data_IF_371585347069
#
_entry.id   IF_371585347069
#
_cell.length_a   1.000
_cell.length_b   1.000
_cell.length_c   1.000
_cell.angle_alpha   90.00
_cell.angle_beta   90.00
_cell.angle_gamma   90.00
#
_symmetry.space_group_name_H-M   'P 1'
#
loop_
_entity.id
_entity.type
_entity.pdbx_description
1 polymer ?
#
# COMPACT_ATOMS: atom_id res chain seq x y z
N UNK A 1 32.88 -24.39 48.62
CA UNK A 1 31.19 -24.21 47.88
C UNK A 1 31.00 -22.80 47.89
N UNK A 2 30.20 -22.66 46.80
CA UNK A 2 29.63 -21.25 45.95
C UNK A 2 28.97 -21.09 47.10
N UNK A 3 29.11 -19.56 47.88
CA UNK A 3 28.09 -19.04 48.57
C UNK A 3 27.31 -18.40 48.51
N UNK A 4 26.15 -19.20 49.20
CA UNK A 4 24.56 -18.51 48.96
C UNK A 4 24.57 -17.26 48.63
N UNK A 5 25.29 -16.03 48.96
CA UNK A 5 25.53 -14.71 48.87
C UNK A 5 25.99 -13.91 47.48
N UNK A 6 26.88 -15.18 46.37
CA UNK A 6 27.05 -15.25 44.97
C UNK A 6 25.67 -15.50 44.14
N UNK A 7 24.72 -16.31 44.91
CA UNK A 7 23.96 -16.95 44.12
C UNK A 7 22.39 -15.82 43.67
N UNK A 8 22.81 -15.37 44.83
CA UNK A 8 20.97 -14.09 45.66
C UNK A 8 21.86 -13.23 44.32
N UNK A 9 23.38 -12.54 44.12
CA UNK A 9 23.65 -11.77 43.61
C UNK A 9 23.40 -11.75 41.77
N UNK A 10 23.65 -13.16 41.70
CA UNK A 10 23.93 -13.27 40.28
C UNK A 10 22.15 -13.44 39.14
N UNK A 11 21.25 -13.96 40.53
CA UNK A 11 19.98 -14.02 40.37
C UNK A 11 19.23 -12.33 40.18
N UNK A 12 19.73 -11.80 41.06
CA UNK A 12 19.18 -10.11 40.62
C UNK A 12 19.92 -9.06 39.25
N UNK A 13 21.37 -9.86 38.96
CA UNK A 13 21.83 -9.45 37.53
C UNK A 13 20.41 -9.72 35.96
N UNK A 14 20.92 -11.10 36.71
CA UNK A 14 19.91 -12.37 35.67
C UNK A 14 18.48 -11.59 35.44
N UNK A 15 17.60 -10.89 36.60
CA UNK A 15 16.25 -10.70 36.55
C UNK A 15 16.51 -9.40 35.99
N UNK A 16 17.07 -8.11 36.16
CA UNK A 16 17.66 -7.01 35.24
C UNK A 16 18.11 -6.76 34.02
N UNK A 17 18.62 -8.17 33.87
CA UNK A 17 18.75 -8.20 32.26
C UNK A 17 17.54 -8.88 31.19
N UNK A 18 16.53 -9.72 32.12
CA UNK A 18 15.67 -9.89 31.31
C UNK A 18 14.50 -9.55 30.94
N UNK A 19 14.78 -8.08 32.37
CA UNK A 19 13.42 -7.06 32.32
C UNK A 19 14.00 -6.27 31.11
N UNK A 20 15.20 -6.36 30.84
CA UNK A 20 15.83 -5.10 29.59
C UNK A 20 15.48 -5.38 28.51
N UNK A 21 16.12 -7.17 28.16
CA UNK A 21 15.53 -7.61 26.94
C UNK A 21 14.07 -7.84 26.36
N UNK A 22 12.72 -7.92 27.71
CA UNK A 22 11.99 -7.74 27.10
C UNK A 22 11.22 -6.52 26.82
N UNK A 23 12.07 -5.45 27.33
CA UNK A 23 11.91 -4.08 26.94
C UNK A 23 12.11 -4.05 25.81
N UNK A 24 13.62 -4.65 25.51
CA UNK A 24 14.28 -4.15 24.21
C UNK A 24 13.36 -5.31 23.06
N UNK A 25 13.26 -6.32 23.15
CA UNK A 25 12.41 -7.36 22.24
C UNK A 25 11.06 -6.37 22.18
N UNK A 26 9.65 -5.63 22.53
CA UNK A 26 9.28 -4.90 22.97
C UNK A 26 9.27 -3.66 22.17
N UNK A 27 10.72 -2.78 22.09
CA UNK A 27 10.37 -1.68 21.32
C UNK A 27 10.44 -2.29 20.05
N UNK A 28 11.81 -3.43 19.60
CA UNK A 28 11.79 -3.87 18.13
C UNK A 28 10.24 -4.36 17.70
N UNK A 29 9.39 -5.06 18.31
CA UNK A 29 7.89 -5.54 17.91
C UNK A 29 7.36 -4.57 17.09
N UNK A 30 6.93 -3.25 18.19
CA UNK A 30 6.46 -1.80 17.55
C UNK A 30 7.74 -1.37 16.63
N UNK A 31 8.60 -1.29 16.21
CA UNK A 31 9.02 -0.42 14.79
C UNK A 31 8.68 -1.68 13.53
N UNK A 32 8.75 -3.44 13.95
CA UNK A 32 8.43 -4.15 12.84
C UNK A 32 7.48 -3.79 12.90
N UNK A 33 5.91 -3.46 13.69
CA UNK A 33 4.43 -3.67 13.22
C UNK A 33 4.39 -2.46 12.13
N UNK A 34 5.14 -1.09 12.43
CA UNK A 34 5.11 0.22 12.26
C UNK A 34 5.76 -0.36 11.01
N UNK A 35 6.54 -0.75 10.49
CA UNK A 35 7.16 -1.37 9.06
C UNK A 35 6.27 -2.03 8.55
N UNK A 36 5.88 -2.97 8.75
CA UNK A 36 4.90 -3.51 7.91
C UNK A 36 3.45 -3.17 7.99
N UNK A 37 2.94 -2.05 8.63
CA UNK A 37 1.79 -1.23 8.39
C UNK A 37 2.16 -0.26 7.06
N UNK A 38 3.76 0.40 7.32
CA UNK A 38 3.91 1.28 5.94
C UNK A 38 4.51 0.46 4.65
N UNK A 39 4.69 -0.91 5.10
CA UNK A 39 4.89 -1.90 3.82
C UNK A 39 3.49 -1.94 3.09
N UNK A 40 2.53 -2.89 3.78
CA UNK A 40 1.48 -2.68 3.51
C UNK A 40 0.75 -1.54 2.97
N UNK A 41 0.54 -0.20 3.30
CA UNK A 41 0.07 1.06 2.45
C UNK A 41 0.42 1.11 1.10
N UNK A 42 1.64 0.67 1.29
CA UNK A 42 2.76 1.37 0.01
C UNK A 42 2.42 0.02 -0.95
N UNK A 43 2.59 -1.21 -0.86
CA UNK A 43 1.82 -2.27 -1.65
C UNK A 43 0.41 -2.15 -2.18
N UNK A 44 -0.44 -1.80 -1.38
CA UNK A 44 -2.17 -1.37 -1.67
C UNK A 44 -1.85 -0.38 -2.73
N UNK A 45 -1.17 0.74 -2.40
CA UNK A 45 -1.34 1.71 -3.36
C UNK A 45 -1.03 1.61 -4.94
N UNK A 46 0.57 0.52 -5.26
CA UNK A 46 0.69 -0.23 -6.46
C UNK A 46 -0.61 -1.17 -6.71
N UNK A 47 -0.90 -1.80 -5.99
CA UNK A 47 -1.92 -3.06 -6.34
C UNK A 47 -3.05 -2.12 -6.96
N UNK A 48 -3.59 -0.94 -6.26
CA UNK A 48 -4.65 -0.32 -6.82
C UNK A 48 -4.41 0.27 -8.17
N UNK A 49 -2.99 1.03 -8.01
CA UNK A 49 -2.39 1.45 -9.09
C UNK A 49 -2.74 0.81 -10.59
N UNK A 50 -2.54 -0.70 -10.56
CA UNK A 50 -2.24 -2.09 -11.46
C UNK A 50 -3.78 -2.02 -11.52
N UNK A 51 -4.70 -2.22 -11.04
CA UNK A 51 -6.24 -2.66 -11.14
C UNK A 51 -6.93 -1.05 -11.79
N UNK A 52 -6.13 -0.01 -11.49
CA UNK A 52 -6.67 0.99 -12.38
C UNK A 52 -6.35 0.84 -14.06
N UNK A 53 -5.53 1.26 -14.02
CA UNK A 53 -4.42 0.83 -15.51
C UNK A 53 -5.11 -0.29 -16.39
N UNK A 54 -5.79 -1.45 -16.07
CA UNK A 54 -6.34 -2.66 -16.28
C UNK A 54 -7.68 -2.10 -16.56
N UNK A 55 -8.93 -1.27 -15.96
CA UNK A 55 -10.03 -1.09 -16.02
C UNK A 55 -9.79 0.08 -16.93
N UNK A 56 -8.58 1.01 -17.67
CA UNK A 56 -8.16 1.74 -18.13
C UNK A 56 -8.59 0.65 -20.07
N UNK A 57 -7.39 -0.08 -20.00
CA UNK A 57 -7.32 -0.76 -21.09
C UNK A 57 -8.80 -1.67 -21.33
N UNK A 58 -9.19 -2.14 -20.36
CA UNK A 58 -10.89 -2.70 -20.90
C UNK A 58 -11.84 -1.68 -21.06
N UNK A 59 -11.88 -0.60 -20.62
CA UNK A 59 -12.64 0.64 -21.09
C UNK A 59 -12.54 0.92 -22.68
N UNK A 60 -10.67 1.22 -23.22
CA UNK A 60 -10.57 1.24 -24.50
C UNK A 60 -10.99 0.45 -25.25
N UNK A 61 -11.21 -1.06 -24.91
CA UNK A 61 -11.32 -2.19 -25.62
C UNK A 61 -13.03 -1.70 -25.69
N UNK A 62 -13.56 -1.48 -24.71
CA UNK A 62 -15.28 -1.48 -24.88
C UNK A 62 -15.39 0.04 -26.08
N UNK A 63 -14.36 0.82 -25.97
CA UNK A 63 -14.73 2.29 -26.30
C UNK A 63 -14.32 1.83 -27.61
N UNK A 64 -13.16 1.30 -28.45
CA UNK A 64 -13.39 0.77 -29.78
C UNK A 64 -13.86 0.23 -30.50
N UNK A 65 -14.82 -1.03 -29.60
CA UNK A 65 -15.57 -1.72 -30.02
C UNK A 65 -17.22 -1.41 -30.29
N UNK A 66 -17.30 -0.49 -29.44
CA UNK A 66 -18.66 1.21 -29.67
C UNK A 66 -18.83 1.30 -30.65
N UNK A 67 -17.46 2.17 -31.20
CA UNK A 67 -16.67 2.81 -32.08
C UNK A 67 -17.07 2.60 -33.26
N UNK A 68 -16.74 1.39 -33.48
CA UNK A 68 -16.93 0.04 -34.71
C UNK A 68 -17.98 0.14 -34.87
N UNK A 69 -18.95 -0.94 -34.02
CA UNK A 69 -20.27 -0.53 -34.25
C UNK A 69 -21.30 0.63 -34.50
N UNK A 70 -21.02 1.90 -34.38
CA UNK A 70 -21.46 3.08 -34.77
C UNK A 70 -21.29 3.36 -36.12
N UNK A 71 -20.46 2.66 -36.80
CA UNK A 71 -19.68 3.16 -38.14
C UNK A 71 -18.80 4.34 -37.74
N UNK A 72 -18.21 4.39 -36.48
CA UNK A 72 -17.43 5.61 -36.33
C UNK A 72 -18.40 7.28 -36.32
N UNK A 73 -19.36 6.83 -36.03
CA UNK A 73 -20.47 7.97 -35.71
C UNK A 73 -20.51 8.10 -34.35
N UNK A 74 -19.36 8.55 -33.38
CA UNK A 74 -19.46 9.49 -32.55
C UNK A 74 -20.60 10.10 -31.90
N UNK A 75 -21.14 10.65 -32.99
CA UNK A 75 -22.51 11.38 -32.23
C UNK A 75 -23.74 11.15 -31.86
N UNK A 76 -23.94 9.83 -31.96
CA UNK A 76 -25.23 8.80 -32.39
C UNK A 76 -24.96 7.95 -30.67
N UNK A 77 -24.21 7.84 -29.94
CA UNK A 77 -24.19 6.73 -29.05
C UNK A 77 -23.56 7.56 -27.63
N UNK A 78 -25.09 7.53 -27.03
CA UNK A 78 -24.84 7.34 -25.50
C UNK A 78 -24.81 6.65 -25.16
N UNK A 79 -23.91 5.29 -25.60
CA UNK A 79 -22.74 4.40 -24.45
C UNK A 79 -21.86 4.55 -24.76
N UNK A 80 -21.10 5.16 -26.05
CA UNK A 80 -20.06 5.44 -26.29
C UNK A 80 -19.94 6.81 -25.15
N UNK A 81 -20.31 8.26 -25.49
CA UNK A 81 -20.38 9.24 -23.95
C UNK A 81 -20.18 8.32 -22.61
N UNK A 82 -20.75 7.31 -22.48
CA UNK A 82 -20.51 7.10 -21.17
C UNK A 82 -18.90 6.50 -20.84
N UNK A 83 -19.25 5.94 -21.38
CA UNK A 83 -17.45 5.10 -21.62
C UNK A 83 -16.51 5.97 -21.95
N UNK A 84 -16.35 7.08 -22.77
CA UNK A 84 -15.52 8.00 -22.33
C UNK A 84 -15.21 9.04 -21.07
N UNK A 85 -16.50 9.19 -20.43
CA UNK A 85 -16.96 9.62 -19.09
C UNK A 85 -16.16 8.54 -17.38
N UNK A 86 -16.25 7.46 -17.74
CA UNK A 86 -16.14 6.31 -17.01
C UNK A 86 -14.32 6.80 -16.95
N UNK A 87 -13.97 7.03 -18.81
CA UNK A 87 -12.86 6.65 -18.58
C UNK A 87 -11.52 7.87 -18.38
N UNK A 88 -12.81 9.39 -18.65
CA UNK A 88 -12.17 10.36 -17.80
C UNK A 88 -12.14 10.43 -16.36
N UNK A 89 -12.89 9.34 -15.91
CA UNK A 89 -13.04 9.70 -14.36
C UNK A 89 -12.11 8.88 -13.94
N UNK A 90 -11.55 7.65 -14.30
CA UNK A 90 -10.03 6.34 -14.18
C UNK A 90 -9.07 7.34 -14.47
N UNK A 91 -8.98 8.25 -15.36
CA UNK A 91 -7.62 8.73 -15.67
C UNK A 91 -7.55 9.91 -14.38
N UNK A 92 -8.48 10.51 -14.02
CA UNK A 92 -8.47 11.50 -12.11
C UNK A 92 -8.09 10.59 -11.31
N UNK A 93 -8.84 9.33 -10.76
CA UNK A 93 -8.07 8.71 -9.85
C UNK A 93 -6.89 7.66 -10.23
N UNK A 94 -6.01 7.51 -11.54
CA UNK A 94 -4.91 7.26 -11.78
C UNK A 94 -4.07 8.45 -11.08
N UNK A 95 -4.01 9.64 -12.00
CA UNK A 95 -3.33 10.83 -11.66
C UNK A 95 -3.37 11.45 -9.61
N UNK A 96 -4.48 11.38 -9.49
CA UNK A 96 -4.60 11.18 -8.04
C UNK A 96 -3.57 10.07 -7.05
N UNK A 97 -3.85 8.94 -7.58
CA UNK A 97 -3.18 7.64 -7.10
C UNK A 97 -1.24 8.18 -7.41
N UNK A 98 -0.96 8.30 -8.46
CA UNK A 98 -0.03 8.51 -8.24
C UNK A 98 0.82 9.60 -7.84
N UNK A 99 -0.04 10.68 -7.50
CA UNK A 99 0.53 11.68 -6.59
C UNK A 99 0.25 11.06 -4.95
N UNK A 100 -0.16 10.23 -4.76
CA UNK A 100 -0.15 9.41 -3.52
C UNK A 100 0.88 8.57 -3.55
N UNK A 101 1.53 7.99 -4.72
CA UNK A 101 2.73 7.11 -4.50
C UNK A 101 3.89 8.14 -4.39
N UNK A 102 4.15 9.18 -5.13
CA UNK A 102 4.93 10.34 -5.19
C UNK A 102 5.15 10.61 -3.64
N UNK A 103 4.22 11.27 -3.46
CA UNK A 103 4.12 11.75 -1.48
C UNK A 103 4.88 10.71 -0.40
N UNK A 104 4.07 9.45 -0.74
CA UNK A 104 4.60 8.48 0.04
C UNK A 104 6.31 8.44 0.00
N UNK A 105 6.54 8.05 -1.28
CA UNK A 105 8.16 8.27 -1.40
C UNK A 105 9.26 9.06 -1.06
N UNK A 106 8.80 10.28 -1.20
CA UNK A 106 8.90 11.50 -0.90
C UNK A 106 9.26 11.40 0.12
N UNK A 107 8.25 11.14 1.15
CA UNK A 107 8.34 11.06 2.73
C UNK A 107 9.33 9.60 3.45
N UNK A 108 9.62 9.04 2.31
CA UNK A 108 11.23 7.92 2.86
C UNK A 108 12.49 8.39 2.32
N UNK A 109 12.59 9.23 1.84
CA UNK A 109 14.18 10.14 1.69
C UNK A 109 14.42 11.17 2.78
#
# INVERSE_FOLDING_TARGET
>A
MPNLSDYKTEWEKTKKQLVKFSKEALDVAKKGEQELVRLSKKSKLHIDSTAISLQKEKLYYFIGKEYVKTNGKTEKSAKLKKLLDELKAADKEQKALQLKIKKTNDNEK
#
